data_IF_147136054951
#
_entry.id   IF_147136054951
#
_cell.length_a   1.000
_cell.length_b   1.000
_cell.length_c   1.000
_cell.angle_alpha   90.00
_cell.angle_beta   90.00
_cell.angle_gamma   90.00
#
_symmetry.space_group_name_H-M   'P 1'
#
loop_
_entity.id
_entity.type
_entity.pdbx_description
1 polymer ?
#
# COMPACT_ATOMS: atom_id res chain seq x y z
N UNK A 1 -29.67 24.78 -18.71
CA UNK A 1 -28.69 23.64 -18.92
C UNK A 1 -26.88 23.05 -18.16
N UNK A 2 -26.70 25.06 -17.69
CA UNK A 2 -25.34 24.95 -16.92
C UNK A 2 -25.31 23.69 -15.35
N UNK A 3 -26.42 23.45 -14.99
CA UNK A 3 -26.64 22.52 -13.92
C UNK A 3 -26.65 20.99 -14.16
N UNK A 4 -26.91 21.09 -15.50
CA UNK A 4 -26.62 19.29 -16.42
C UNK A 4 -24.96 19.00 -16.50
N UNK A 5 -24.55 20.40 -16.55
CA UNK A 5 -23.34 19.95 -17.05
C UNK A 5 -22.31 19.36 -15.85
N UNK A 6 -22.42 20.48 -14.54
CA UNK A 6 -21.87 20.00 -13.82
C UNK A 6 -22.31 18.78 -13.12
N UNK A 7 -23.61 18.38 -12.93
CA UNK A 7 -24.10 17.04 -12.93
C UNK A 7 -23.22 15.97 -13.65
N UNK A 8 -22.96 15.77 -14.88
CA UNK A 8 -21.78 14.96 -15.33
C UNK A 8 -20.65 15.05 -15.32
N UNK A 9 -20.06 16.23 -14.97
CA UNK A 9 -18.72 16.51 -14.65
C UNK A 9 -18.51 15.76 -12.91
N UNK A 10 -19.49 14.92 -11.99
CA UNK A 10 -19.16 14.70 -10.90
C UNK A 10 -19.03 13.24 -11.25
N UNK A 11 -19.95 12.40 -12.74
CA UNK A 11 -19.74 11.04 -12.42
C UNK A 11 -18.71 10.77 -13.14
N UNK A 12 -17.90 11.50 -13.85
CA UNK A 12 -16.55 11.39 -14.24
C UNK A 12 -15.53 10.99 -13.28
N UNK A 13 -15.38 11.54 -12.07
CA UNK A 13 -14.83 11.31 -11.01
C UNK A 13 -13.98 9.80 -11.31
N UNK A 14 -13.43 9.11 -11.65
CA UNK A 14 -12.15 8.09 -11.16
C UNK A 14 -12.20 8.21 -9.83
N UNK A 15 -12.71 7.22 -9.24
CA UNK A 15 -12.16 6.72 -7.67
C UNK A 15 -10.71 6.12 -7.67
N UNK A 16 -9.39 6.72 -7.69
CA UNK A 16 -8.69 5.63 -7.30
C UNK A 16 -8.93 4.51 -6.46
N UNK A 17 -8.87 3.39 -7.16
CA UNK A 17 -9.62 1.99 -6.42
C UNK A 17 -7.83 1.98 -6.03
N UNK A 18 -8.27 1.25 -4.55
CA UNK A 18 -6.50 0.76 -3.78
C UNK A 18 -6.83 -0.83 -4.56
N UNK A 19 -5.96 -1.33 -5.20
CA UNK A 19 -6.24 -3.11 -5.33
C UNK A 19 -4.70 -3.62 -4.63
N UNK A 20 -4.86 -4.36 -3.66
CA UNK A 20 -3.58 -5.59 -3.77
C UNK A 20 -3.67 -6.61 -4.98
N UNK A 21 -4.53 -6.34 -6.12
CA UNK A 21 -4.02 -7.21 -7.30
C UNK A 21 -3.14 -6.92 -8.16
N UNK A 22 -2.97 -5.54 -8.20
CA UNK A 22 -2.04 -4.16 -8.33
C UNK A 22 -0.93 -3.24 -7.85
N UNK A 23 -1.23 -3.58 -6.93
CA UNK A 23 -0.59 -3.22 -5.57
C UNK A 23 -0.45 -2.03 -5.48
N UNK A 24 -1.20 -0.99 -6.03
CA UNK A 24 -1.38 0.69 -6.04
C UNK A 24 -2.67 0.88 -5.13
N UNK A 25 -2.01 1.98 -4.94
CA UNK A 25 -3.43 3.03 -3.63
C UNK A 25 -4.01 2.47 -2.57
N UNK A 26 -2.56 1.18 -2.08
CA UNK A 26 -2.96 0.73 -1.15
C UNK A 26 -2.77 1.34 0.65
N UNK A 27 -3.62 0.95 1.40
CA UNK A 27 -3.81 1.32 2.86
C UNK A 27 -2.65 0.72 3.45
N UNK A 28 -1.81 1.07 4.52
CA UNK A 28 -1.04 0.17 5.38
C UNK A 28 -1.95 -0.80 6.45
N UNK A 29 -2.61 -1.79 6.56
CA UNK A 29 -3.05 -2.28 7.75
C UNK A 29 -2.67 -2.97 8.68
N UNK A 30 -1.30 -4.08 8.65
CA UNK A 30 -0.20 -4.21 9.96
C UNK A 30 0.94 -4.28 9.63
N UNK A 31 1.60 -3.63 10.67
CA UNK A 31 2.98 -3.58 10.61
C UNK A 31 3.52 -4.69 11.55
N UNK A 32 4.84 -5.58 11.05
CA UNK A 32 5.22 -6.60 11.90
C UNK A 32 6.40 -5.91 12.21
N UNK A 33 7.13 -5.19 13.54
CA UNK A 33 8.25 -5.18 13.69
C UNK A 33 8.51 -6.08 14.85
N UNK A 34 10.21 -6.72 14.15
CA UNK A 34 10.62 -7.44 15.40
C UNK A 34 12.07 -6.98 15.97
N UNK A 35 12.14 -7.40 17.58
CA UNK A 35 13.43 -6.70 17.98
C UNK A 35 14.56 -7.31 17.57
N UNK A 36 15.60 -6.14 17.40
CA UNK A 36 16.74 -6.72 16.44
C UNK A 36 16.88 -6.65 14.71
N UNK A 37 15.63 -6.91 14.50
CA UNK A 37 15.67 -6.79 13.16
C UNK A 37 14.35 -5.91 12.14
N UNK A 38 14.15 -5.07 13.11
CA UNK A 38 13.39 -3.58 12.51
C UNK A 38 11.75 -4.26 11.93
N UNK A 39 11.69 -3.24 10.72
CA UNK A 39 10.76 -3.97 9.87
C UNK A 39 11.24 -5.36 9.40
N UNK A 40 9.87 -6.02 9.41
CA UNK A 40 10.18 -7.11 9.28
C UNK A 40 9.11 -7.91 8.17
N UNK A 41 7.52 -7.38 8.40
CA UNK A 41 6.73 -7.56 7.31
C UNK A 41 5.67 -6.14 7.24
N UNK A 42 4.73 -6.19 6.44
CA UNK A 42 3.76 -5.52 6.22
C UNK A 42 2.71 -6.40 5.43
N UNK A 43 1.26 -6.38 6.16
CA UNK A 43 -0.11 -6.44 5.40
C UNK A 43 -0.67 -5.18 4.71
N UNK A 44 -1.23 -5.16 3.66
CA UNK A 44 -1.85 -3.88 3.00
C UNK A 44 -3.24 -4.12 2.84
N UNK A 45 -4.40 -3.50 2.89
CA UNK A 45 -5.68 -3.33 2.53
C UNK A 45 -6.51 -2.57 1.35
N UNK A 46 -7.48 -2.68 0.64
CA UNK A 46 -7.57 -2.34 -0.19
C UNK A 46 -8.33 -1.08 0.65
N UNK A 47 -9.34 -1.33 1.39
CA UNK A 47 -9.78 0.05 2.16
C UNK A 47 -9.22 0.00 3.82
N UNK A 48 -9.37 1.29 4.13
CA UNK A 48 -8.98 1.22 5.66
C UNK A 48 -9.48 0.68 6.22
N UNK A 49 -11.16 0.29 6.21
CA UNK A 49 -11.89 -0.14 6.61
C UNK A 49 -12.25 -1.88 6.90
N UNK A 50 -11.53 -2.61 5.79
CA UNK A 50 -11.37 -3.62 5.59
C UNK A 50 -10.81 -4.52 6.70
N UNK A 51 -11.17 -5.78 7.13
CA UNK A 51 -11.14 -6.46 8.35
C UNK A 51 -10.17 -7.52 7.99
N UNK A 52 -9.66 -8.01 6.74
CA UNK A 52 -8.65 -8.74 6.12
C UNK A 52 -7.85 -7.73 5.18
N UNK A 53 -6.91 -8.12 4.97
CA UNK A 53 -6.14 -7.78 3.96
C UNK A 53 -5.15 -8.41 3.03
N UNK A 54 -4.10 -8.14 2.30
CA UNK A 54 -2.98 -8.91 1.36
C UNK A 54 -2.45 -10.11 2.36
N UNK A 55 -1.91 -10.47 1.71
CA UNK A 55 -0.57 -11.89 2.88
C UNK A 55 0.52 -10.80 3.10
N UNK A 56 1.34 -11.11 3.84
CA UNK A 56 2.67 -10.82 4.43
C UNK A 56 3.39 -10.28 3.45
N UNK A 57 4.07 -8.85 3.23
CA UNK A 57 5.14 -8.71 2.49
C UNK A 57 6.18 -8.07 3.02
N UNK A 58 7.18 -9.32 3.26
CA UNK A 58 8.18 -8.88 3.59
C UNK A 58 9.68 -8.24 3.19
N UNK A 59 10.26 -7.21 4.39
CA UNK A 59 11.09 -6.49 4.10
C UNK A 59 12.97 -7.35 3.71
N UNK A 60 12.65 -8.69 3.17
CA UNK A 60 14.19 -9.34 3.30
C UNK A 60 15.32 -9.02 2.32
N UNK A 61 16.32 -8.79 2.68
CA UNK A 61 17.46 -7.95 1.59
C UNK A 61 17.69 -6.33 1.39
N UNK A 62 16.53 -6.14 2.82
CA UNK A 62 16.53 -4.52 2.58
C UNK A 62 17.60 -4.41 4.12
N UNK A 63 18.22 -3.49 4.00
CA UNK A 63 19.53 -2.59 4.74
C UNK A 63 18.50 -2.19 5.86
N UNK A 64 19.40 -1.96 6.91
CA UNK A 64 18.78 -1.80 8.35
C UNK A 64 18.65 0.10 8.37
N UNK A 65 19.15 0.32 7.69
CA UNK A 65 18.69 1.95 7.70
C UNK A 65 18.06 2.20 6.34
N UNK A 66 17.59 1.35 5.29
CA UNK A 66 16.51 1.51 4.83
C UNK A 66 15.38 0.75 5.33
N UNK A 67 15.08 -0.05 6.52
CA UNK A 67 14.35 -0.90 7.19
C UNK A 67 13.81 0.40 7.92
N UNK A 68 14.44 1.10 8.44
CA UNK A 68 14.00 2.37 9.36
C UNK A 68 13.65 3.26 8.90
N UNK A 69 14.11 4.11 7.56
CA UNK A 69 13.17 5.16 6.77
C UNK A 69 11.97 4.44 6.52
N UNK A 70 11.95 3.11 5.53
CA UNK A 70 10.79 2.73 5.21
C UNK A 70 9.48 2.61 6.29
N UNK A 71 9.92 1.69 7.77
CA UNK A 71 8.88 1.71 8.71
C UNK A 71 8.38 3.11 8.90
N UNK A 72 9.16 4.74 9.32
CA UNK A 72 8.90 5.74 9.61
C UNK A 72 7.61 6.44 8.26
N UNK A 73 7.73 5.96 6.74
CA UNK A 73 6.96 6.40 5.59
C UNK A 73 5.92 5.55 6.17
N UNK A 74 5.79 4.19 6.15
CA UNK A 74 5.00 3.41 6.55
C UNK A 74 3.84 3.76 7.18
N UNK A 75 4.57 4.05 8.69
CA UNK A 75 3.68 4.41 9.99
C UNK A 75 3.22 5.73 9.87
N UNK A 76 3.67 6.67 8.88
CA UNK A 76 3.40 8.17 8.65
C UNK A 76 1.96 7.85 7.83
N UNK A 77 1.91 7.08 6.84
CA UNK A 77 1.37 6.51 6.14
C UNK A 77 0.14 5.90 6.55
N UNK A 78 0.04 5.20 7.45
CA UNK A 78 -0.71 4.40 8.39
C UNK A 78 -1.78 5.23 9.30
N UNK A 79 -1.15 6.32 9.81
CA UNK A 79 -1.48 7.08 10.99
C UNK A 79 -2.59 8.00 10.01
N UNK A 80 -1.78 8.82 8.94
CA UNK A 80 -2.63 9.51 8.08
C UNK A 80 -3.59 8.97 7.14
N UNK A 81 -3.87 7.71 7.34
CA UNK A 81 -4.24 6.99 6.36
C UNK A 81 -4.09 7.35 4.83
N UNK A 82 -2.91 7.72 4.54
CA UNK A 82 -2.41 7.79 3.35
C UNK A 82 -1.91 6.66 2.41
N UNK A 83 -2.09 6.77 0.94
CA UNK A 83 -2.00 5.42 0.05
C UNK A 83 -0.79 4.88 -0.19
N UNK A 84 -0.37 4.17 -0.35
CA UNK A 84 1.08 3.70 -0.66
C UNK A 84 0.55 2.35 -1.89
N UNK A 85 2.07 2.70 -3.29
CA UNK A 85 1.93 1.80 -4.12
C UNK A 85 3.39 1.18 -3.45
N UNK A 86 3.20 -0.24 -3.75
CA UNK A 86 4.20 -1.64 -3.43
C UNK A 86 4.54 -2.12 -4.77
N UNK A 87 5.86 -2.47 -4.58
CA UNK A 87 6.60 -3.67 -6.17
C UNK A 87 6.83 -4.53 -4.99
N UNK A 88 6.83 -5.90 -5.54
CA UNK A 88 7.51 -6.99 -4.79
C UNK A 88 7.86 -7.77 -6.05
N UNK A 89 9.10 -8.70 -5.38
CA UNK A 89 9.93 -9.67 -6.28
C UNK A 89 9.13 -10.53 -7.21
N UNK A 90 7.67 -10.83 -7.53
CA UNK A 90 6.93 -11.56 -8.42
C UNK A 90 6.56 -11.08 -9.56
N UNK A 91 6.32 -11.72 -10.47
CA UNK A 91 6.60 -11.63 -12.04
C UNK A 91 5.98 -10.25 -12.53
N UNK A 92 4.61 -10.34 -12.23
CA UNK A 92 3.87 -8.90 -12.49
C UNK A 92 4.39 -7.75 -11.31
N UNK A 93 4.98 -7.63 -10.64
CA UNK A 93 5.68 -6.52 -10.04
C UNK A 93 4.61 -6.64 -8.70
N UNK A 94 3.22 -7.51 -8.35
CA UNK A 94 2.64 -7.61 -7.61
C UNK A 94 2.14 -8.66 -6.93
N UNK A 95 1.25 -9.59 -6.74
CA UNK A 95 1.09 -10.86 -6.03
C UNK A 95 1.20 -11.07 -4.67
N UNK A 96 0.13 -10.02 -3.86
CA UNK A 96 -0.29 -9.53 -2.37
C UNK A 96 -1.05 -10.65 -2.30
N UNK A 97 -1.90 -11.11 -3.00
CA UNK A 97 -2.87 -11.93 -3.21
C UNK A 97 -2.72 -13.47 -3.24
N UNK A 98 -1.41 -13.92 -3.28
CA UNK A 98 -1.12 -15.46 -3.70
C UNK A 98 -0.14 -16.24 -2.79
N UNK A 99 0.06 -15.47 -1.64
CA UNK A 99 1.11 -15.91 -0.52
C UNK A 99 2.01 -14.99 0.01
N UNK A 100 3.01 -14.89 1.18
CA UNK A 100 3.82 -14.32 1.25
C UNK A 100 4.94 -13.93 0.37
N UNK A 101 5.42 -12.71 0.07
CA UNK A 101 6.37 -11.87 -0.85
C UNK A 101 7.21 -10.92 -0.38
N UNK A 102 8.12 -10.76 -0.86
CA UNK A 102 9.38 -9.89 -0.80
C UNK A 102 9.29 -8.66 -1.23
N UNK A 103 8.84 -7.82 -0.36
CA UNK A 103 8.92 -6.07 -0.90
C UNK A 103 10.13 -5.40 -1.59
N UNK A 104 10.01 -5.19 -2.89
CA UNK A 104 11.38 -4.40 -3.67
C UNK A 104 11.58 -2.88 -3.16
N UNK A 105 10.44 -2.43 -3.93
CA UNK A 105 9.81 -0.91 -3.41
C UNK A 105 8.53 -0.18 -2.94
N UNK A 106 8.97 0.60 -2.33
CA UNK A 106 7.51 1.32 -1.75
C UNK A 106 7.30 2.51 -2.46
N UNK A 107 6.29 3.41 -2.21
CA UNK A 107 6.07 4.49 -3.11
C UNK A 107 4.97 4.76 -2.36
N UNK A 108 4.84 6.47 -1.89
CA UNK A 108 3.88 7.10 -1.27
C UNK A 108 2.76 7.68 -2.66
N UNK A 109 1.62 7.13 -2.25
CA UNK A 109 0.52 7.55 -4.01
C UNK A 109 0.58 9.30 -4.02
N UNK A 110 0.91 9.81 -4.97
CA UNK A 110 1.09 11.28 -5.05
C UNK A 110 -0.60 11.29 -5.49
N UNK A 111 -1.46 10.65 -5.80
CA UNK A 111 -2.81 11.59 -6.22
C UNK A 111 -3.55 10.83 -5.18
N UNK A 112 -4.41 11.38 -4.39
CA UNK A 112 -5.17 11.30 -3.35
C UNK A 112 -6.66 10.25 -4.26
#
# INVERSE_FOLDING_TARGET
MKIVIIFFALLISNVAEASTTDCQNLYVGRIWVEKGIGLKAVVYLNNRDDSSGSYWSYFTGWTEDDKKAVLSSLMAAKVSNHRVNVETEHADKCGLQTGSRVTKALFWTTNP
#
